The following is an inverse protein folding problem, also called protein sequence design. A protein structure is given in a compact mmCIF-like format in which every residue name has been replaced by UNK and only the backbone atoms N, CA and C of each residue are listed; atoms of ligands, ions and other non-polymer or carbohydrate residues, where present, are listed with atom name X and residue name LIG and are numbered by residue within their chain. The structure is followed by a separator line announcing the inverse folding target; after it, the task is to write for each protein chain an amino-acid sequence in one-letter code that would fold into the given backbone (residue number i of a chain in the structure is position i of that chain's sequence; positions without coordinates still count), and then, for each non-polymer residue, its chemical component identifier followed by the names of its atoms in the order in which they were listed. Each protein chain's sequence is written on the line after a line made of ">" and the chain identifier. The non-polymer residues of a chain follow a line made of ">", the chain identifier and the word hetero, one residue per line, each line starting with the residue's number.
data_IF_248054998947
#
_entry.id   IF_248054998947
#
_cell.length_a   1.000
_cell.length_b   1.000
_cell.length_c   1.000
_cell.angle_alpha   90.00
_cell.angle_beta   90.00
_cell.angle_gamma   90.00
#
_symmetry.space_group_name_H-M   'P 1'
#
loop_
_entity.id
_entity.type
_entity.pdbx_description
1 polymer ?
#
# COMPACT_ATOMS: atom_id res chain seq x y z
N UNK A 1 4.64 -5.99 -15.33
CA UNK A 1 3.30 -5.64 -14.09
C UNK A 1 2.10 -6.61 -15.15
N UNK A 2 2.40 -7.24 -16.04
CA UNK A 2 1.30 -7.73 -16.62
C UNK A 2 0.32 -8.62 -16.05
N UNK A 3 0.66 -9.31 -14.65
CA UNK A 3 -0.29 -9.96 -13.86
C UNK A 3 -1.43 -9.03 -13.50
N UNK A 4 -0.97 -7.62 -13.30
CA UNK A 4 -2.01 -6.64 -12.44
C UNK A 4 -2.87 -6.17 -14.36
N UNK A 5 -2.02 -6.59 -15.18
CA UNK A 5 -3.00 -5.97 -16.25
C UNK A 5 -4.00 -7.34 -16.45
N UNK A 6 -3.78 -8.24 -16.05
CA UNK A 6 -4.51 -9.34 -16.39
C UNK A 6 -5.50 -9.69 -15.07
N UNK A 7 -4.86 -8.96 -13.70
CA UNK A 7 -6.25 -8.86 -13.07
C UNK A 7 -7.61 -7.97 -13.35
N UNK A 8 -6.73 -6.57 -13.98
CA UNK A 8 -8.10 -5.51 -14.67
C UNK A 8 -8.95 -6.53 -15.48
N UNK A 9 -8.33 -7.49 -16.62
CA UNK A 9 -9.12 -8.17 -17.45
C UNK A 9 -10.25 -8.81 -17.15
N UNK A 10 -9.54 -10.04 -15.81
CA UNK A 10 -10.05 -10.58 -15.27
C UNK A 10 -11.55 -10.04 -14.63
N UNK A 11 -10.88 -8.91 -13.90
CA UNK A 11 -12.79 -8.47 -13.44
C UNK A 11 -13.80 -7.86 -14.53
N UNK A 12 -12.95 -7.40 -16.03
CA UNK A 12 -13.99 -6.90 -16.68
C UNK A 12 -14.94 -8.41 -17.58
N UNK A 13 -13.95 -9.29 -17.70
CA UNK A 13 -14.58 -10.63 -17.90
C UNK A 13 -15.35 -11.43 -16.41
N UNK A 14 -15.13 -11.42 -15.88
CA UNK A 14 -15.57 -12.30 -14.47
C UNK A 14 -16.68 -11.47 -13.38
N UNK A 15 -16.43 -10.32 -13.43
CA UNK A 15 -17.08 -9.29 -12.08
C UNK A 15 -18.52 -9.42 -12.36
N UNK A 16 -19.01 -8.73 -11.39
CA UNK A 16 -20.39 -8.91 -11.13
C UNK A 16 -20.39 -7.43 -10.60
N UNK A 17 -21.81 -6.85 -11.33
CA UNK A 17 -21.77 -5.32 -10.89
C UNK A 17 -22.73 -5.47 -9.61
N UNK A 18 -22.12 -4.78 -8.37
CA UNK A 18 -22.42 -4.22 -7.17
C UNK A 18 -22.81 -2.87 -7.21
N UNK A 19 -24.15 -1.95 -6.82
CA UNK A 19 -23.59 -0.84 -5.52
C UNK A 19 -22.90 -0.96 -5.03
N UNK A 20 -22.41 0.09 -4.37
CA UNK A 20 -21.79 0.87 -2.96
C UNK A 20 -21.82 1.98 -2.61
N UNK A 21 -21.50 2.20 -1.45
CA UNK A 21 -21.37 2.93 -0.67
C UNK A 21 -21.58 4.53 -1.26
N UNK A 22 -20.83 4.82 -2.11
CA UNK A 22 -20.82 5.92 -2.80
C UNK A 22 -21.59 6.61 -4.02
N UNK A 23 -22.70 5.11 -4.50
CA UNK A 23 -23.66 5.47 -5.21
C UNK A 23 -23.00 5.78 -7.08
N UNK A 24 -21.68 5.21 -6.67
CA UNK A 24 -20.87 5.19 -8.35
C UNK A 24 -21.42 3.56 -9.12
N UNK A 25 -21.41 2.49 -8.58
CA UNK A 25 -21.48 1.39 -8.92
C UNK A 25 -20.08 0.69 -9.12
N UNK A 26 -20.20 -0.88 -8.56
CA UNK A 26 -18.68 -1.24 -9.23
C UNK A 26 -18.75 -2.79 -10.02
N UNK A 27 -17.88 -2.80 -10.62
CA UNK A 27 -18.03 -4.48 -11.57
C UNK A 27 -16.89 -4.82 -10.35
N UNK A 28 -17.09 -6.37 -9.56
CA UNK A 28 -16.31 -6.79 -8.65
C UNK A 28 -16.08 -8.18 -8.60
N UNK A 29 -14.97 -8.88 -8.35
CA UNK A 29 -14.99 -9.90 -8.22
C UNK A 29 -14.13 -10.42 -6.39
N UNK A 30 -14.06 -11.77 -6.07
CA UNK A 30 -13.86 -11.44 -5.09
C UNK A 30 -12.65 -12.54 -4.62
N UNK A 31 -12.20 -12.02 -3.82
CA UNK A 31 -10.66 -12.81 -3.42
C UNK A 31 -9.61 -13.08 -5.08
N UNK A 32 -8.22 -12.18 -4.71
CA UNK A 32 -7.48 -12.51 -5.70
C UNK A 32 -6.02 -12.08 -5.02
N UNK A 33 -5.19 -12.57 -5.30
CA UNK A 33 -4.17 -12.48 -4.95
C UNK A 33 -2.85 -12.39 -6.85
N UNK A 34 -2.06 -11.57 -6.32
CA UNK A 34 -0.75 -11.36 -7.04
C UNK A 34 0.28 -11.20 -6.28
N UNK A 35 1.74 -11.34 -7.00
CA UNK A 35 2.80 -11.98 -6.36
C UNK A 35 3.73 -10.91 -7.40
N UNK A 36 4.55 -10.80 -6.63
CA UNK A 36 5.93 -10.03 -7.52
C UNK A 36 7.44 -10.54 -7.04
N UNK A 37 7.61 -10.74 -8.07
CA UNK A 37 9.33 -10.89 -7.13
C UNK A 37 9.75 -9.74 -6.91
N UNK A 38 10.63 -9.20 -6.35
CA UNK A 38 11.00 -7.98 -5.99
C UNK A 38 13.04 -8.04 -6.67
N UNK A 39 13.50 -9.09 -6.42
CA UNK A 39 14.75 -9.34 -7.55
C UNK A 39 14.52 -8.84 -8.83
N UNK A 40 13.05 -8.74 -9.54
CA UNK A 40 13.31 -8.68 -10.96
C UNK A 40 13.22 -7.11 -10.92
N UNK A 41 12.69 -6.30 -9.94
CA UNK A 41 12.55 -5.04 -10.31
C UNK A 41 11.75 -3.95 -9.04
N UNK A 42 11.35 -3.32 -9.54
CA UNK A 42 10.30 -2.63 -8.00
C UNK A 42 8.67 -2.85 -9.04
N UNK A 43 7.71 -3.51 -8.23
CA UNK A 43 6.59 -3.35 -9.04
C UNK A 43 5.51 -1.93 -9.24
N UNK A 44 6.36 -1.45 -9.85
CA UNK A 44 5.78 -0.34 -10.25
C UNK A 44 4.85 -0.45 -11.59
N UNK A 45 3.73 0.21 -11.52
CA UNK A 45 2.76 0.27 -12.78
C UNK A 45 2.95 1.40 -14.04
N UNK A 46 3.46 0.88 -14.56
CA UNK A 46 4.46 1.45 -16.13
C UNK A 46 3.27 1.93 -17.64
N UNK A 47 1.98 1.42 -17.52
CA UNK A 47 1.04 1.57 -18.32
C UNK A 47 -0.05 3.08 -17.99
N UNK A 48 0.60 3.44 -16.95
CA UNK A 48 0.46 5.12 -16.62
C UNK A 48 1.41 5.38 -15.43
N UNK A 49 1.04 6.71 -15.21
CA UNK A 49 2.45 7.13 -14.31
C UNK A 49 1.61 6.97 -13.06
N UNK A 50 2.41 6.48 -12.06
CA UNK A 50 2.40 6.64 -10.60
C UNK A 50 2.99 7.91 -10.21
N UNK A 51 2.06 8.49 -9.18
CA UNK A 51 2.41 9.21 -8.10
C UNK A 51 3.75 8.66 -6.96
N UNK A 52 4.64 8.82 -7.50
CA UNK A 52 5.80 8.30 -6.39
C UNK A 52 5.83 9.40 -4.95
N UNK A 53 5.31 10.63 -5.92
CA UNK A 53 5.78 11.08 -4.48
C UNK A 53 4.68 10.87 -3.21
N UNK A 54 3.52 10.85 -3.74
CA UNK A 54 2.62 10.53 -3.09
C UNK A 54 2.61 9.19 -2.10
N UNK A 55 3.25 8.40 -2.85
CA UNK A 55 3.33 6.87 -2.19
C UNK A 55 4.41 6.69 -1.22
N UNK A 56 5.34 7.62 -1.48
CA UNK A 56 6.59 8.08 -0.97
C UNK A 56 6.34 8.98 0.62
N UNK A 57 5.34 9.62 -0.03
CA UNK A 57 5.43 10.76 1.94
C UNK A 57 3.93 9.75 2.91
N UNK A 58 3.14 9.41 2.08
CA UNK A 58 1.89 8.33 2.70
C UNK A 58 2.81 7.18 3.68
N UNK A 59 3.83 6.68 2.79
CA UNK A 59 4.72 5.47 3.61
C UNK A 59 4.98 5.87 5.12
N UNK A 60 6.08 6.96 4.62
CA UNK A 60 6.80 7.98 5.99
C UNK A 60 5.61 8.34 6.56
N UNK A 61 4.28 9.20 6.66
CA UNK A 61 3.06 9.35 7.45
C UNK A 61 2.57 8.29 8.35
N UNK A 62 2.82 7.24 8.02
CA UNK A 62 2.13 5.98 8.54
C UNK A 62 3.36 5.44 9.13
N UNK A 63 4.34 5.45 9.05
CA UNK A 63 5.34 5.22 9.90
C UNK A 63 6.10 6.15 11.43
N UNK A 64 5.17 7.33 11.37
CA UNK A 64 5.42 8.55 12.31
C UNK A 64 4.40 8.24 12.90
N UNK A 65 3.67 7.24 12.83
CA UNK A 65 2.26 7.21 13.37
C UNK A 65 1.31 8.43 13.16
N UNK A 66 1.35 9.47 12.41
CA UNK A 66 0.45 10.52 12.40
C UNK A 66 -0.81 9.27 11.75
N UNK A 67 -2.02 10.81 12.19
CA UNK A 67 -2.96 10.85 11.28
C UNK A 67 -3.42 12.15 11.10
N UNK A 68 -2.97 13.09 11.18
CA UNK A 68 -3.20 14.52 10.86
C UNK A 68 -2.35 14.64 9.80
N UNK A 69 -3.16 15.21 8.71
CA UNK A 69 -2.75 15.15 7.05
C UNK A 69 -2.05 16.51 6.88
N UNK A 70 -1.68 17.33 7.76
CA UNK A 70 -0.69 18.45 7.82
C UNK A 70 0.49 18.04 7.07
N UNK A 71 1.35 17.22 7.37
CA UNK A 71 2.65 16.91 6.89
C UNK A 71 2.83 16.42 5.41
N UNK A 72 1.19 15.96 4.84
CA UNK A 72 1.42 15.32 3.19
C UNK A 72 0.92 16.50 2.64
N UNK A 73 -0.02 17.63 3.27
CA UNK A 73 -0.07 18.67 2.78
C UNK A 73 1.54 19.61 2.59
N UNK A 74 2.05 19.53 3.55
CA UNK A 74 3.85 20.03 3.37
C UNK A 74 4.44 19.87 2.36
N UNK A 75 4.39 18.74 2.00
CA UNK A 75 4.76 17.86 1.08
C UNK A 75 3.91 17.78 -0.54
N UNK A 76 2.93 18.95 -0.17
CA UNK A 76 2.30 18.65 -2.00
C UNK A 76 1.57 17.53 -1.73
N UNK A 77 1.16 16.88 -0.87
CA UNK A 77 0.31 15.39 -1.09
C UNK A 77 -1.59 15.94 -1.17
N UNK A 78 -2.78 15.35 -1.98
CA UNK A 78 -3.26 15.85 -1.50
C UNK A 78 -4.56 14.26 -1.56
N UNK A 79 -4.02 13.68 -1.25
CA UNK A 79 -4.46 12.09 -1.60
C UNK A 79 -5.40 11.57 -0.73
N UNK A 80 -5.47 12.44 0.55
CA UNK A 80 -6.24 12.45 1.79
C UNK A 80 -6.78 13.52 2.10
N UNK A 81 -7.30 14.34 1.30
CA UNK A 81 -7.91 15.82 1.89
C UNK A 81 -9.46 15.74 1.88
N UNK A 82 -9.86 14.79 1.05
CA UNK A 82 -11.07 14.62 1.07
C UNK A 82 -11.89 13.76 2.20
N UNK A 83 -10.69 13.05 2.69
CA UNK A 83 -11.61 12.63 4.08
C UNK A 83 -11.25 13.22 5.77
N UNK A 84 -10.41 13.78 5.56
CA UNK A 84 -10.37 14.75 6.68
C UNK A 84 -11.00 15.90 7.02
N UNK A 85 -11.07 16.01 8.55
CA UNK A 85 -11.89 17.11 8.97
C UNK A 85 -11.06 18.57 8.54
N UNK A 86 -12.14 19.45 9.20
CA UNK A 86 -11.69 20.93 8.66
C UNK A 86 -10.21 21.21 9.79
N UNK A 87 -9.65 20.18 11.01
CA UNK A 87 -9.01 20.45 11.53
C UNK A 87 -7.81 19.77 10.77
N UNK A 88 -7.90 18.81 9.46
CA UNK A 88 -6.82 18.15 9.00
C UNK A 88 -7.18 16.94 10.00
N UNK A 89 -8.13 16.22 10.42
CA UNK A 89 -7.95 14.67 11.49
C UNK A 89 -8.45 13.92 10.97
N UNK A 90 -8.07 12.53 10.67
CA UNK A 90 -8.81 11.71 9.95
C UNK A 90 -9.07 10.42 11.21
N UNK A 91 -9.17 10.78 12.65
CA UNK A 91 -8.95 9.81 13.37
C UNK A 91 -8.12 8.53 13.76
N UNK A 92 -8.12 7.48 14.46
CA UNK A 92 -6.79 6.42 15.26
C UNK A 92 -6.43 5.13 13.26
N UNK A 93 -6.31 6.19 12.37
CA UNK A 93 -6.33 5.72 11.11
C UNK A 93 -4.75 4.76 10.95
N UNK A 94 -4.71 4.08 9.84
CA UNK A 94 -3.25 3.23 9.71
C UNK A 94 -1.85 3.40 10.98
N UNK A 95 -1.62 4.98 10.50
CA UNK A 95 -0.89 4.99 11.58
C UNK A 95 -0.48 5.02 12.66
N UNK A 96 -1.61 5.13 13.54
CA UNK A 96 -2.06 5.28 15.23
C UNK A 96 -1.93 3.88 15.28
N UNK A 97 -2.84 3.08 14.45
CA UNK A 97 -3.00 1.46 14.60
C UNK A 97 -1.40 0.68 14.55
N UNK A 98 0.02 1.21 13.93
CA UNK A 98 0.69 0.37 13.51
C UNK A 98 2.03 0.84 14.68
N UNK A 99 1.51 1.89 15.08
CA UNK A 99 2.96 3.04 16.34
C UNK A 99 2.40 3.00 17.69
N UNK A 100 0.92 2.91 17.59
CA UNK A 100 0.35 3.52 19.02
C UNK A 100 -0.66 2.68 19.10
N UNK A 101 -0.65 1.50 18.90
CA UNK A 101 -2.26 0.39 19.75
C UNK A 101 -2.06 0.81 20.88
N UNK A 102 -3.53 1.12 21.32
CA UNK A 102 -4.09 1.19 22.50
C UNK A 102 -4.63 0.04 23.21
N UNK A 103 -4.41 -0.94 24.30
CA UNK A 103 -4.73 -1.53 25.02
C UNK A 103 -5.33 -1.38 26.09
N UNK A 104 -6.30 -2.05 26.42
CA UNK A 104 -7.38 -2.10 27.66
C UNK A 104 -6.87 -1.21 29.30
N UNK A 105 -5.78 -1.57 29.26
CA UNK A 105 -5.05 -0.61 30.58
C UNK A 105 -3.97 0.73 30.27
N UNK A 106 -4.58 1.38 28.61
CA UNK A 106 -4.33 2.53 28.52
C UNK A 106 -2.49 2.70 28.22
N UNK A 107 -1.86 1.31 27.69
CA UNK A 107 -0.55 0.86 27.59
C UNK A 107 -0.60 1.57 25.74
N UNK A 108 0.40 1.60 25.23
CA UNK A 108 0.63 2.14 23.71
C UNK A 108 1.82 0.35 23.43
N UNK A 109 0.88 -0.26 22.50
CA UNK A 109 1.92 -0.94 21.42
C UNK A 109 2.35 -0.81 20.14
N UNK A 110 3.81 -0.45 19.87
CA UNK A 110 4.46 -0.38 18.66
C UNK A 110 4.77 -1.15 17.60
N UNK A 111 3.42 -1.75 16.54
CA UNK A 111 3.77 -3.17 15.94
C UNK A 111 4.57 -3.26 14.61
N UNK A 112 5.65 -1.60 14.28
CA UNK A 112 6.71 -1.68 13.92
C UNK A 112 7.27 -2.18 14.37
N UNK A 113 8.09 -1.49 15.32
CA UNK A 113 8.77 -1.56 16.11
C UNK A 113 9.28 -3.06 16.58
N UNK A 114 8.10 -3.17 17.14
CA UNK A 114 8.19 -5.05 17.39
C UNK A 114 8.62 -5.90 16.56
N UNK A 115 7.57 -5.46 14.97
CA UNK A 115 7.44 -6.77 14.02
C UNK A 115 9.16 -6.61 13.58
N UNK A 116 9.99 -5.81 13.51
CA UNK A 116 11.38 -5.76 13.36
C UNK A 116 12.11 -6.59 14.45
N UNK A 117 12.36 -6.07 15.48
CA UNK A 117 12.87 -6.64 16.54
C UNK A 117 12.92 -8.30 16.45
N UNK A 118 11.21 -8.80 16.32
CA UNK A 118 11.13 -9.93 16.02
C UNK A 118 11.70 -10.99 14.77
N UNK A 119 11.79 -9.84 13.86
CA UNK A 119 12.35 -10.52 12.54
C UNK A 119 13.67 -10.97 13.13
N UNK A 120 14.38 -9.68 13.27
CA UNK A 120 15.83 -9.96 13.81
C UNK A 120 15.99 -11.10 14.74
N UNK A 121 15.49 -11.30 15.88
CA UNK A 121 15.61 -12.53 17.34
C UNK A 121 15.28 -13.56 16.57
N UNK A 122 13.91 -13.91 15.58
CA UNK A 122 13.55 -15.13 15.55
C UNK A 122 13.13 -15.04 13.99
N UNK A 123 13.78 -14.85 12.85
CA UNK A 123 12.98 -14.66 11.75
C UNK A 123 11.82 -15.84 11.07
N UNK A 124 12.35 -17.04 11.63
CA UNK A 124 10.89 -18.27 11.31
C UNK A 124 10.16 -18.21 12.19
N UNK A 125 9.55 -17.13 13.03
CA UNK A 125 8.26 -16.80 13.72
C UNK A 125 7.41 -16.79 12.34
N UNK A 126 6.35 -17.13 12.74
CA UNK A 126 5.32 -17.26 12.07
C UNK A 126 3.85 -16.17 12.80
N UNK A 127 4.08 -15.05 13.53
CA UNK A 127 3.84 -14.16 14.02
C UNK A 127 4.63 -13.11 13.87
N UNK A 128 5.30 -12.52 12.67
CA UNK A 128 5.13 -10.80 11.69
C UNK A 128 4.38 -10.35 11.04
N UNK A 129 3.33 -10.20 12.28
CA UNK A 129 1.78 -9.37 11.65
C UNK A 129 1.83 -8.28 12.08
N UNK A 130 1.18 -7.43 11.33
CA UNK A 130 0.56 -6.07 11.62
C UNK A 130 -0.29 -5.55 11.35
N UNK A 131 -0.99 -5.33 12.34
CA UNK A 131 -3.03 -4.92 12.19
C UNK A 131 -3.17 -3.35 12.01
N UNK A 132 -4.14 -2.73 11.77
CA UNK A 132 -4.65 -1.61 11.14
C UNK A 132 -6.25 -1.71 11.50
N UNK A 133 -6.42 -3.29 11.55
CA UNK A 133 -8.48 -3.43 11.88
C UNK A 133 -8.33 -3.41 13.25
N UNK A 134 -8.40 -2.23 14.10
CA UNK A 134 -9.23 -1.91 15.15
C UNK A 134 -10.72 -2.10 15.56
N UNK A 135 -11.15 -3.05 15.49
CA UNK A 135 -12.78 -3.57 15.65
C UNK A 135 -13.24 -2.39 17.57
N UNK A 136 -12.53 -1.91 17.90
CA UNK A 136 -13.00 -0.90 18.99
C UNK A 136 -13.13 0.47 18.52
N UNK A 137 -12.00 0.74 17.74
CA UNK A 137 -11.56 2.09 16.90
C UNK A 137 -12.29 2.36 15.45
N UNK A 138 -12.47 1.33 14.87
CA UNK A 138 -13.45 1.75 13.29
C UNK A 138 -14.03 2.56 13.11
N UNK A 139 -15.02 2.72 14.14
CA UNK A 139 -16.46 4.27 13.71
C UNK A 139 -15.96 4.77 14.19
N UNK A 140 -14.24 5.26 14.57
CA UNK A 140 -13.80 6.61 15.24
C UNK A 140 -13.27 7.11 13.94
N UNK A 141 -13.05 6.02 13.16
CA UNK A 141 -12.05 6.50 11.64
C UNK A 141 -12.98 7.14 10.54
N UNK A 142 -12.23 8.13 10.02
CA UNK A 142 -13.02 8.87 8.65
C UNK A 142 -13.12 7.96 7.78
N UNK A 143 -12.13 6.87 7.54
CA UNK A 143 -11.92 5.94 6.30
C UNK A 143 -11.68 4.55 7.25
N UNK A 144 -12.07 3.57 7.48
CA UNK A 144 -11.83 2.25 8.12
C UNK A 144 -10.80 1.42 7.18
N UNK A 145 -9.95 1.03 7.80
CA UNK A 145 -8.57 0.71 6.69
C UNK A 145 -9.15 -0.53 5.71
N UNK A 146 -8.73 -0.07 4.28
CA UNK A 146 -8.63 -1.02 3.40
C UNK A 146 -7.31 -2.18 3.07
N UNK A 147 -6.19 -1.55 3.69
CA UNK A 147 -5.14 -2.27 3.78
C UNK A 147 -4.84 -2.92 5.15
N UNK A 148 -5.70 -4.17 5.46
CA UNK A 148 -6.06 -3.82 7.00
C UNK A 148 -5.07 -5.14 7.75
N UNK A 149 -4.20 -5.94 7.17
CA UNK A 149 -2.97 -6.51 7.54
C UNK A 149 -1.80 -6.92 7.00
N UNK A 150 -0.88 -7.47 7.35
CA UNK A 150 0.36 -7.29 6.62
C UNK A 150 1.01 -8.38 7.21
N UNK A 151 1.59 -9.23 6.77
CA UNK A 151 2.41 -10.66 7.15
C UNK A 151 4.19 -10.24 6.68
N UNK A 152 5.16 -10.52 7.09
CA UNK A 152 5.86 -10.77 6.90
C UNK A 152 6.50 -12.50 7.15
N UNK A 153 7.37 -13.03 5.60
CA UNK A 153 8.03 -14.33 6.31
C UNK A 153 9.57 -13.87 5.72
N UNK A 154 10.08 -15.24 6.66
CA UNK A 154 11.58 -14.97 6.20
C UNK A 154 11.86 -16.34 5.48
N UNK A 155 12.94 -16.52 4.65
CA UNK A 155 13.40 -17.72 4.20
C UNK A 155 14.42 -17.32 3.14
N UNK A 156 15.86 -18.19 3.16
CA UNK A 156 16.98 -18.04 2.33
C UNK A 156 17.89 -16.61 2.76
N UNK A 157 17.49 -16.16 3.65
CA UNK A 157 18.18 -14.68 3.74
C UNK A 157 17.14 -13.74 3.45
N UNK A 158 16.00 -14.06 2.73
CA UNK A 158 15.10 -13.06 1.84
C UNK A 158 13.55 -12.82 3.36
N UNK A 159 13.47 -11.68 3.23
CA UNK A 159 12.18 -11.10 3.79
C UNK A 159 10.71 -10.82 2.05
N UNK A 160 10.00 -11.56 3.10
CA UNK A 160 8.70 -11.77 1.92
C UNK A 160 7.69 -10.88 2.78
N UNK A 161 7.05 -10.45 1.92
CA UNK A 161 5.52 -9.28 2.68
C UNK A 161 4.55 -9.71 2.00
N UNK A 162 3.36 -10.18 2.82
CA UNK A 162 1.87 -10.72 1.91
C UNK A 162 0.75 -9.21 3.02
N UNK A 163 0.50 -8.34 1.60
CA UNK A 163 -0.82 -7.62 2.30
C UNK A 163 -2.15 -8.39 2.01
N UNK A 164 -2.85 -7.82 2.78
CA UNK A 164 -4.49 -8.25 2.91
C UNK A 164 -5.17 -7.07 2.84
N UNK A 165 -5.98 -6.79 1.45
CA UNK A 165 -6.77 -5.88 1.33
C UNK A 165 -8.62 -6.42 1.52
N UNK A 166 -9.34 -5.52 2.26
CA UNK A 166 -10.59 -6.23 2.45
C UNK A 166 -11.52 -5.45 1.12
N UNK A 167 -10.81 -4.37 0.39
CA UNK A 167 -11.63 -3.69 -0.26
C UNK A 167 -10.55 -2.98 -1.55
N UNK A 168 -10.42 -3.09 -2.92
CA UNK A 168 -9.77 -2.65 -3.89
C UNK A 168 -10.05 -1.93 -4.87
N UNK A 169 -10.00 -0.54 -4.72
CA UNK A 169 -9.99 -0.03 -6.27
C UNK A 169 -8.76 -0.26 -6.60
N UNK A 170 -8.77 -0.99 -7.65
CA UNK A 170 -8.17 -1.53 -8.86
C UNK A 170 -7.29 -0.45 -9.88
N UNK A 171 -8.30 0.30 -9.94
CA UNK A 171 -7.40 1.50 -11.25
C UNK A 171 -7.09 2.32 -10.52
N UNK A 172 -7.51 3.63 -9.42
CA UNK A 172 -6.51 4.12 -8.36
C UNK A 172 -5.68 3.80 -7.24
N UNK A 173 -6.19 2.92 -6.69
CA UNK A 173 -5.99 2.27 -5.47
C UNK A 173 -4.42 1.11 -5.66
N UNK A 174 -4.79 0.44 -5.98
CA UNK A 174 -4.15 -0.55 -6.39
C UNK A 174 -3.00 -0.64 -6.29
N UNK A 175 -2.50 0.29 -7.82
CA UNK A 175 -1.32 0.64 -7.71
C UNK A 175 -0.32 1.19 -6.42
N UNK A 176 -0.93 2.11 -5.72
CA UNK A 176 -0.52 2.87 -5.01
C UNK A 176 0.26 1.72 -3.68
N UNK A 177 -1.18 0.99 -3.48
CA UNK A 177 -0.87 -0.36 -2.40
C UNK A 177 0.53 -0.94 -2.64
N UNK A 178 0.27 -1.44 -4.24
CA UNK A 178 1.84 -2.32 -4.17
C UNK A 178 2.83 -1.63 -4.05
N UNK A 179 3.44 -0.22 -4.46
CA UNK A 179 4.20 0.52 -4.57
C UNK A 179 4.78 0.79 -3.00
N UNK A 180 3.47 0.90 -2.17
CA UNK A 180 4.40 1.37 -1.30
C UNK A 180 4.74 0.48 0.01
N UNK A 181 3.83 -0.92 -0.21
CA UNK A 181 4.18 -2.15 0.58
C UNK A 181 5.36 -2.82 0.07
N UNK A 182 5.74 -2.81 -1.36
CA UNK A 182 7.13 -2.77 -1.83
C UNK A 182 7.84 -2.13 -1.47
N UNK A 183 8.00 -1.34 -1.21
CA UNK A 183 8.97 -0.18 -0.94
C UNK A 183 9.25 -0.31 1.03
N UNK A 184 8.08 -0.61 1.67
CA UNK A 184 8.25 -1.09 3.05
C UNK A 184 9.25 -2.08 3.08
N UNK A 185 8.49 -3.44 2.37
CA UNK A 185 9.31 -4.64 2.72
C UNK A 185 10.25 -4.42 2.01
N UNK A 186 11.23 -3.41 0.88
CA UNK A 186 12.88 -3.43 0.69
C UNK A 186 13.25 -2.56 2.17
N UNK A 187 12.78 -1.56 3.29
CA UNK A 187 12.82 -0.92 3.95
C UNK A 187 13.48 -1.78 5.41
N UNK A 188 12.37 -2.88 5.62
CA UNK A 188 12.22 -3.61 6.49
C UNK A 188 13.51 -4.73 6.49
N UNK A 189 13.50 -5.25 5.07
CA UNK A 189 15.13 -6.22 4.57
C UNK A 189 15.82 -5.59 5.31
N UNK A 190 15.93 -4.24 4.65
CA UNK A 190 17.40 -3.44 4.88
C UNK A 190 17.60 -3.20 6.33
N UNK A 191 16.72 -2.92 7.22
CA UNK A 191 16.72 -2.51 8.87
C UNK A 191 17.15 -3.99 9.43
N UNK A 192 16.75 -5.38 8.94
CA UNK A 192 17.05 -6.01 9.28
C UNK A 192 18.41 -7.38 9.01
N UNK A 193 19.17 -6.25 7.65
CA UNK A 193 20.03 -7.48 7.50
C UNK A 193 19.86 -8.36 6.40
N UNK A 194 18.29 -8.15 5.73
CA UNK A 194 18.01 -9.35 4.68
C UNK A 194 17.67 -8.77 3.14
N UNK A 195 17.85 -9.52 2.06
CA UNK A 195 17.50 -9.34 1.09
C UNK A 195 15.79 -9.72 0.82
N UNK A 196 15.03 -8.14 -0.25
CA UNK A 196 14.01 -8.34 -0.45
C UNK A 196 14.03 -9.80 -1.40
N UNK A 197 12.53 -10.62 -0.96
CA UNK A 197 11.99 -11.22 -1.19
C UNK A 197 11.06 -11.46 -2.37
N UNK A 198 9.37 -11.53 -1.82
CA UNK A 198 8.43 -11.22 -2.82
C UNK A 198 7.54 -10.38 -2.17
N UNK A 199 6.90 -9.65 -2.63
CA UNK A 199 5.50 -8.75 -2.45
C UNK A 199 4.46 -9.46 -2.77
N UNK A 200 3.84 -10.22 -2.29
CA UNK A 200 1.92 -10.75 -2.29
C UNK A 200 0.87 -9.63 -1.98
N UNK A 201 0.46 -9.52 -2.62
CA UNK A 201 -0.85 -8.95 -2.99
C UNK A 201 -2.05 -9.73 -2.71
N UNK A 202 -3.13 -10.18 -1.60
CA UNK A 202 -4.50 -10.67 -1.51
C UNK A 202 -5.67 -9.26 -1.24
N UNK A 203 -7.00 -9.44 -2.46
CA UNK A 203 -7.78 -9.03 -2.41
C UNK A 203 -9.25 -9.39 -1.92
N UNK A 204 -10.23 -8.76 -1.27
CA UNK A 204 -11.28 -10.01 -0.65
C UNK A 204 -11.93 -9.17 -1.90
N UNK A 205 -12.84 -8.00 -1.65
CA UNK A 205 -13.62 -7.22 -2.69
C UNK A 205 -13.10 -6.06 -3.50
N UNK A 206 -12.36 -7.09 -4.96
CA UNK A 206 -11.59 -6.32 -5.80
C UNK A 206 -12.62 -5.76 -7.36
N UNK A 207 -11.93 -4.38 -7.41
CA UNK A 207 -13.36 -3.90 -8.03
C UNK A 207 -12.60 -2.47 -8.89
N UNK A 208 -13.08 -2.63 -9.97
CA UNK A 208 -13.20 -1.41 -11.35
C UNK A 208 -14.47 -0.67 -10.69
N UNK A 209 -14.81 0.67 -10.07
CA UNK A 209 -15.81 1.93 -10.31
C UNK A 209 -16.31 1.94 -11.61
N UNK A 210 -17.63 2.05 -12.20
CA UNK A 210 -18.37 2.46 -13.38
C UNK A 210 -17.59 3.22 -13.83
N UNK A 211 -17.49 4.40 -13.04
CA UNK A 211 -17.13 5.46 -14.11
C UNK A 211 -15.80 5.10 -14.35
N UNK A 212 -14.70 4.52 -14.07
CA UNK A 212 -13.10 4.01 -14.34
C UNK A 212 -13.51 3.17 -15.53
N UNK A 213 -14.65 2.56 -16.01
CA UNK A 213 -14.50 1.19 -17.33
C UNK A 213 -13.55 2.12 -18.63
N UNK A 214 -13.40 3.09 -18.89
CA UNK A 214 -12.75 3.57 -20.23
C UNK A 214 -10.95 4.03 -19.80
N UNK A 215 -10.79 4.18 -18.60
CA UNK A 215 -9.81 4.18 -18.24
C UNK A 215 -9.28 3.50 -18.60
N UNK A 216 -9.54 1.80 -17.93
CA UNK A 216 -9.29 0.59 -17.49
C UNK A 216 -9.18 0.41 -19.20
N UNK A 217 -9.90 0.53 -20.25
CA UNK A 217 -9.94 0.14 -21.28
C UNK A 217 -8.53 1.01 -21.83
N UNK A 218 -7.93 2.01 -21.57
CA UNK A 218 -7.10 2.63 -22.26
C UNK A 218 -5.75 2.45 -21.55
N UNK A 219 -6.28 1.92 -20.41
CA UNK A 219 -4.98 1.32 -19.86
C UNK A 219 -4.42 0.17 -20.28
N UNK A 220 -5.61 -1.13 -21.03
CA UNK A 220 -5.48 -2.36 -21.33
C UNK A 220 -4.75 -2.55 -22.85
N UNK A 221 -5.06 -1.21 -23.87
CA UNK A 221 -4.21 -0.99 -24.96
C UNK A 221 -2.43 -0.60 -24.57
N UNK A 222 -1.95 -0.61 -23.93
CA UNK A 222 -1.09 -0.29 -23.49
C UNK A 222 0.01 -1.25 -23.08
N UNK A 223 1.07 -1.33 -23.82
CA UNK A 223 2.19 -2.33 -23.23
C UNK A 223 3.47 -1.93 -22.19
N UNK A 224 3.30 -3.16 -21.32
CA UNK A 224 3.90 -2.17 -19.94
C UNK A 224 5.39 -2.15 -20.49
N UNK A 225 6.30 -1.02 -20.07
CA UNK A 225 7.39 -1.07 -19.96
C UNK A 225 8.26 -1.81 -18.99
N UNK A 226 9.85 -2.05 -19.10
CA UNK A 226 10.64 -2.75 -17.93
C UNK A 226 10.10 -2.36 -16.13
N UNK A 227 10.50 -3.05 -15.40
CA UNK A 227 10.19 -2.20 -14.20
C UNK A 227 11.41 -1.53 -14.11
N UNK A 228 11.14 -0.52 -12.76
CA UNK A 228 12.61 0.36 -12.41
C UNK A 228 13.13 -0.52 -10.92
N UNK A 229 14.15 0.02 -11.07
CA UNK A 229 14.84 -0.14 -9.94
C UNK A 229 15.02 1.07 -8.86
N UNK A 230 14.13 0.15 -7.76
CA UNK A 230 14.71 1.08 -6.08
C UNK A 230 16.44 0.73 -5.84
N UNK A 231 16.72 2.15 -5.16
CA UNK A 231 17.91 2.36 -4.87
C UNK A 231 17.49 2.81 -3.25
N UNK A 232 17.55 2.30 -2.48
CA UNK A 232 18.08 3.03 -1.19
C UNK A 232 19.22 3.30 -0.74
N UNK A 233 19.25 5.08 -0.98
CA UNK A 233 20.64 5.82 -0.67
C UNK A 233 21.67 5.72 0.91
N UNK A 234 20.91 6.07 1.54
CA UNK A 234 21.28 5.88 3.03
C UNK A 234 20.46 4.23 3.61
N UNK A 235 21.27 3.89 4.47
CA UNK A 235 20.79 2.84 5.85
C UNK A 235 20.05 3.75 6.83
N UNK A 236 19.40 4.19 7.76
CA UNK A 236 19.42 5.10 8.39
C UNK A 236 19.10 3.83 10.19
N UNK A 237 19.84 4.61 10.98
CA UNK A 237 19.66 3.53 12.47
C UNK A 237 18.16 2.73 13.02
N UNK A 238 17.25 3.73 12.41
CA UNK A 238 15.82 3.35 12.48
C UNK A 238 14.92 3.15 11.33
N UNK A 239 14.02 2.17 11.29
CA UNK A 239 13.00 2.08 9.93
C UNK A 239 12.12 3.96 9.95
N UNK A 240 12.05 4.71 11.11
CA UNK A 240 11.29 5.99 11.54
C UNK A 240 12.21 6.96 10.82
N UNK A 241 13.74 7.04 10.41
CA UNK A 241 14.38 7.95 10.64
C UNK A 241 14.71 8.02 8.98
N UNK A 242 13.78 7.73 8.10
CA UNK A 242 13.83 7.60 6.70
C UNK A 242 13.33 8.56 6.35
N UNK A 243 13.75 8.92 5.14
CA UNK A 243 13.08 10.72 4.52
C UNK A 243 12.82 10.62 3.08
N UNK A 244 12.17 10.91 2.56
CA UNK A 244 11.78 11.21 0.50
C UNK A 244 13.26 11.01 0.02
N UNK A 245 14.24 11.62 0.67
CA UNK A 245 15.35 11.74 -0.05
C UNK A 245 16.28 10.11 -0.36
N UNK A 246 15.92 9.70 0.92
CA UNK A 246 16.98 8.20 1.00
C UNK A 246 16.61 7.06 -0.20
N UNK A 247 15.46 7.43 -1.19
CA UNK A 247 14.23 6.62 -2.35
C UNK A 247 14.70 6.92 -3.71
N UNK A 248 15.34 6.46 -4.68
CA UNK A 248 15.83 6.26 -5.61
C UNK A 248 15.50 5.51 -6.63
N UNK A 249 14.53 6.13 -7.76
CA UNK A 249 13.91 5.17 -8.79
C UNK A 249 14.80 5.08 -10.00
N UNK A 250 15.26 4.39 -10.72
CA UNK A 250 16.23 4.50 -11.85
C UNK A 250 15.45 3.70 -12.81
N UNK A 251 15.46 4.46 -14.53
CA UNK A 251 14.68 3.48 -15.25
C UNK A 251 13.36 3.31 -15.17
N UNK A 252 12.93 4.61 -14.43
CA UNK A 252 11.40 4.35 -14.79
C UNK A 252 10.37 5.35 -15.67
N UNK A 253 10.36 4.23 -16.83
CA UNK A 253 10.00 4.22 -17.91
C UNK A 253 8.25 4.36 -17.75
N UNK A 254 7.29 5.16 -18.80
CA UNK A 254 5.81 5.31 -18.15
C UNK A 254 4.73 5.83 -19.00
N UNK A 255 4.06 5.55 -19.64
CA UNK A 255 2.79 5.88 -20.60
C UNK A 255 2.46 7.52 -19.54
N UNK A 256 1.51 8.14 -20.41
CA UNK A 256 1.17 9.43 -19.86
C UNK A 256 -0.07 8.84 -18.52
N UNK A 257 -0.22 9.63 -16.98
CA UNK A 257 -1.13 9.13 -16.52
C UNK A 257 -2.32 9.54 -17.26
N UNK A 258 -3.61 8.73 -16.72
CA UNK A 258 -4.82 8.42 -16.96
C UNK A 258 -5.83 9.32 -15.86
N UNK A 259 -6.14 10.53 -15.85
CA UNK A 259 -7.42 10.78 -15.40
C UNK A 259 -8.55 10.01 -15.00
N UNK A 260 -8.42 9.54 -13.46
CA UNK A 260 -10.55 9.42 -13.02
C UNK A 260 -11.00 10.05 -12.40
N UNK A 261 -12.06 10.64 -11.59
CA UNK A 261 -12.73 10.84 -10.28
C UNK A 261 -12.57 10.09 -9.67
N UNK A 262 -12.50 10.13 -7.91
CA UNK A 262 -12.48 9.13 -6.81
C UNK A 262 -13.49 8.78 -6.15
N UNK A 263 -14.06 8.01 -5.86
CA UNK A 263 -15.32 7.84 -5.48
C UNK A 263 -15.48 7.75 -4.04
N UNK A 264 -16.37 8.63 -3.72
CA UNK A 264 -16.22 9.27 -2.48
C UNK A 264 -17.63 8.86 -1.43
#
# INVERSE_FOLDING_TARGET
>A
MRNYLELLEDILENGVKKEDRTGTGTLSVFGRQLRFDLAKGFPLVTTKRVHLKSVIHELLWFLRGDTNISYLKENGVTIWDEWADEQGNLGPVYGSQWRSWETTDGQHIDQIANVIEAIKKNPDSRRHIVSAWNVAEIESMKLPPCHFVFQFYVAGGKLSCMLTMRSVDTFLGLPFNIASYALLTHMVAQQCGLEPGEFIWSGGDVHIYSNHMQQVHTQLERDPYPLPQLKILRKPDSIFDYTYDDFAFENYEYHPGIKAPVAI
#
